data_IF_167129900999
#
_entry.id   IF_167129900999
#
_cell.length_a   1.000
_cell.length_b   1.000
_cell.length_c   1.000
_cell.angle_alpha   90.00
_cell.angle_beta   90.00
_cell.angle_gamma   90.00
#
_symmetry.space_group_name_H-M   'P 1'
#
loop_
_entity.id
_entity.type
_entity.pdbx_description
1 polymer ?
#
# COMPACT_ATOMS: atom_id res chain seq x y z
N UNK A 1 -7.79 8.95 7.18
CA UNK A 1 -8.72 8.93 5.38
C UNK A 1 -9.21 10.02 5.52
N UNK A 2 -9.16 10.61 4.65
CA UNK A 2 -9.86 12.20 4.22
C UNK A 2 -11.72 11.31 4.09
N UNK A 3 -12.47 11.94 4.92
CA UNK A 3 -13.66 11.52 4.57
C UNK A 3 -14.12 12.65 3.26
N UNK A 4 -14.29 12.34 2.19
CA UNK A 4 -15.38 13.00 1.04
C UNK A 4 -16.53 11.39 0.88
N UNK A 5 -17.84 11.83 1.09
CA UNK A 5 -19.72 10.83 0.62
C UNK A 5 -18.30 9.33 0.48
N UNK A 6 -18.54 9.46 -0.50
CA UNK A 6 -17.77 8.31 -1.49
C UNK A 6 -16.82 7.38 -1.13
N UNK A 7 -15.71 7.79 0.39
CA UNK A 7 -14.42 7.45 1.08
C UNK A 7 -15.67 7.41 2.16
N UNK A 8 -16.42 7.83 2.68
CA UNK A 8 -16.74 7.02 4.04
C UNK A 8 -17.60 6.03 4.06
N UNK A 9 -18.87 6.01 2.67
CA UNK A 9 -18.94 4.76 2.11
C UNK A 9 -18.15 3.50 1.99
N UNK A 10 -17.40 3.79 1.51
CA UNK A 10 -16.50 2.69 0.76
C UNK A 10 -15.78 1.80 2.57
N UNK A 11 -15.81 3.16 3.25
CA UNK A 11 -15.19 3.03 4.98
C UNK A 11 -16.05 1.90 5.61
N UNK A 12 -17.12 2.34 5.15
CA UNK A 12 -18.20 2.10 6.09
C UNK A 12 -18.43 0.47 5.65
N UNK A 13 -18.46 -0.29 4.31
CA UNK A 13 -18.24 -1.24 3.74
C UNK A 13 -17.39 -2.17 4.49
N UNK A 14 -16.00 -1.40 3.96
CA UNK A 14 -15.12 -2.09 4.73
C UNK A 14 -14.87 -2.65 6.62
N UNK A 15 -15.24 -1.36 7.13
CA UNK A 15 -15.60 -1.65 8.68
C UNK A 15 -16.33 -2.91 8.79
N UNK A 16 -17.63 -2.90 7.88
CA UNK A 16 -18.45 -4.07 8.11
C UNK A 16 -17.70 -5.43 7.90
N UNK A 17 -17.25 -6.14 7.32
CA UNK A 17 -16.23 -6.62 6.70
C UNK A 17 -15.60 -7.20 8.46
N UNK A 18 -14.71 -6.09 8.61
CA UNK A 18 -13.94 -6.21 9.89
C UNK A 18 -15.20 -6.81 11.34
N UNK A 19 -16.48 -6.10 11.30
CA UNK A 19 -17.05 -6.07 12.35
C UNK A 19 -17.75 -7.92 12.12
N UNK A 20 -18.25 -8.30 10.99
CA UNK A 20 -18.25 -9.89 10.38
C UNK A 20 -17.19 -10.65 10.92
N UNK A 21 -15.98 -10.44 10.73
CA UNK A 21 -14.68 -11.36 11.22
C UNK A 21 -14.46 -10.97 12.53
N UNK A 22 -15.38 -10.25 13.50
CA UNK A 22 -15.00 -10.18 15.47
C UNK A 22 -14.23 -9.48 15.73
N UNK A 23 -14.04 -8.29 14.92
CA UNK A 23 -12.85 -7.40 15.25
C UNK A 23 -13.21 -6.22 15.22
N UNK A 24 -14.59 -5.61 16.41
CA UNK A 24 -15.38 -4.94 16.48
C UNK A 24 -14.72 -3.57 18.15
N UNK A 25 -13.72 -4.71 18.89
CA UNK A 25 -13.75 -4.04 19.89
C UNK A 25 -12.17 -3.54 19.45
N UNK A 26 -11.53 -4.03 18.99
CA UNK A 26 -10.05 -4.07 18.29
C UNK A 26 -9.28 -3.27 17.10
N UNK A 27 -10.70 -2.80 16.49
CA UNK A 27 -10.64 -2.07 15.21
C UNK A 27 -11.07 -0.54 15.33
N UNK A 28 -10.25 0.20 14.82
CA UNK A 28 -10.83 1.82 14.61
C UNK A 28 -10.62 2.27 13.41
N UNK A 29 -10.84 2.63 12.14
CA UNK A 29 -10.95 3.37 11.28
C UNK A 29 -10.85 5.28 11.39
N UNK A 30 -9.49 5.45 11.80
CA UNK A 30 -9.72 7.15 11.36
C UNK A 30 -10.23 7.97 10.65
N UNK A 31 -11.19 8.57 10.26
CA UNK A 31 -11.80 9.24 9.24
C UNK A 31 -11.78 11.05 9.56
N UNK A 32 -11.15 12.05 8.54
CA UNK A 32 -11.20 13.25 8.65
C UNK A 32 -12.25 13.92 8.02
N UNK A 33 -13.67 13.85 9.03
CA UNK A 33 -14.44 14.76 8.44
C UNK A 33 -15.78 15.05 9.30
N UNK A 34 -16.42 16.21 9.19
CA UNK A 34 -17.89 15.42 10.35
C UNK A 34 -18.09 14.41 10.43
N UNK A 35 -18.95 14.01 11.05
CA UNK A 35 -19.34 12.74 11.52
C UNK A 35 -20.78 12.66 10.40
N UNK A 36 -20.70 11.56 9.85
CA UNK A 36 -22.16 10.90 9.08
C UNK A 36 -23.18 10.14 9.85
N UNK A 37 -23.98 11.00 9.79
CA UNK A 37 -25.36 9.77 10.50
C UNK A 37 -25.54 8.74 9.86
N UNK A 38 -25.65 7.53 10.62
CA UNK A 38 -25.77 5.69 10.18
C UNK A 38 -24.17 5.38 9.67
N UNK A 39 -22.96 6.15 10.00
CA UNK A 39 -22.27 5.29 9.63
C UNK A 39 -21.63 4.12 10.67
N UNK A 40 -20.89 3.39 10.00
CA UNK A 40 -20.68 2.48 11.25
C UNK A 40 -19.55 2.97 12.66
N UNK A 41 -20.31 2.26 13.81
CA UNK A 41 -19.62 2.75 15.17
C UNK A 41 -18.15 2.15 15.21
N UNK A 42 -17.46 1.50 13.73
CA UNK A 42 -16.01 1.54 13.68
C UNK A 42 -15.28 3.00 12.95
N UNK A 43 -16.22 3.85 12.76
CA UNK A 43 -15.36 4.33 11.89
C UNK A 43 -15.50 6.02 12.97
N UNK A 44 -14.18 6.51 13.38
CA UNK A 44 -14.03 7.68 14.58
C UNK A 44 -13.65 8.96 13.74
N UNK A 45 -14.52 9.53 13.99
CA UNK A 45 -13.91 10.72 12.98
C UNK A 45 -13.85 12.01 13.73
N UNK A 46 -12.82 12.70 13.38
CA UNK A 46 -12.38 14.17 13.37
C UNK A 46 -12.38 15.45 12.43
N UNK A 47 -12.31 16.42 13.03
CA UNK A 47 -12.13 17.77 12.16
C UNK A 47 -11.39 17.97 11.79
N UNK A 48 -9.98 18.14 12.42
CA UNK A 48 -9.34 19.21 12.96
C UNK A 48 -7.82 18.23 12.15
N UNK A 49 -6.80 18.60 11.36
CA UNK A 49 -5.88 18.12 10.65
C UNK A 49 -5.04 17.61 12.58
N UNK A 50 -4.39 16.46 11.88
CA UNK A 50 -3.25 15.89 13.14
C UNK A 50 -2.02 16.19 12.41
N UNK A 51 -1.05 16.87 13.34
CA UNK A 51 -0.10 17.31 12.71
C UNK A 51 1.13 15.90 12.35
N UNK A 52 1.91 16.60 11.52
CA UNK A 52 3.18 15.41 11.51
C UNK A 52 3.29 14.37 12.21
N UNK A 53 3.97 15.03 13.78
CA UNK A 53 4.45 13.80 14.69
C UNK A 53 3.44 12.98 14.82
N UNK A 54 2.12 13.36 15.03
CA UNK A 54 0.54 13.06 15.62
C UNK A 54 0.15 11.93 14.67
N UNK A 55 0.43 12.45 13.15
CA UNK A 55 -0.19 11.37 12.37
C UNK A 55 1.15 10.03 12.21
N UNK A 56 2.31 10.59 12.47
CA UNK A 56 3.61 9.40 12.17
C UNK A 56 3.21 8.52 13.62
N UNK A 57 2.47 8.79 14.58
CA UNK A 57 2.55 8.02 16.08
C UNK A 57 1.37 7.36 15.51
N UNK A 58 0.11 7.94 14.94
CA UNK A 58 -0.83 6.51 14.87
C UNK A 58 -0.47 5.73 13.85
N UNK A 59 0.29 6.15 12.62
CA UNK A 59 1.29 5.21 11.83
C UNK A 59 1.64 4.22 11.96
N UNK A 60 2.59 4.45 13.15
CA UNK A 60 3.55 3.72 13.94
C UNK A 60 2.96 2.68 14.30
N UNK A 61 1.78 3.04 15.31
CA UNK A 61 0.81 2.29 16.30
C UNK A 61 -0.04 1.55 15.00
N UNK A 62 -0.69 1.83 14.05
CA UNK A 62 -1.27 1.11 12.97
C UNK A 62 -0.67 0.13 12.63
N UNK A 63 -1.53 -1.48 12.33
CA UNK A 63 -1.05 -2.53 11.55
C UNK A 63 -1.49 -2.74 10.28
N UNK A 64 -2.90 -1.71 10.01
CA UNK A 64 -2.82 -1.63 8.59
C UNK A 64 -3.39 0.08 8.30
N UNK A 65 -2.73 0.46 7.17
CA UNK A 65 -3.11 1.28 6.20
C UNK A 65 -4.27 1.68 5.26
N UNK A 66 -4.70 2.20 5.46
CA UNK A 66 -6.02 2.34 4.48
C UNK A 66 -5.98 3.73 3.40
N UNK A 67 -5.82 3.59 1.78
CA UNK A 67 -5.90 4.49 1.37
C UNK A 67 -7.23 4.27 -0.16
N UNK A 68 -8.24 4.99 -0.07
CA UNK A 68 -9.24 4.88 -0.57
C UNK A 68 -9.08 6.12 -1.80
N UNK A 69 -8.88 6.17 -3.41
CA UNK A 69 -8.64 6.91 -3.92
C UNK A 69 -10.52 6.97 -4.70
N UNK A 70 -10.66 8.02 -5.27
CA UNK A 70 -11.67 8.74 -6.24
C UNK A 70 -11.76 8.06 -7.54
N UNK A 71 -12.85 7.47 -7.68
CA UNK A 71 -12.85 6.93 -9.60
C UNK A 71 -12.49 7.93 -10.00
N UNK A 72 -11.01 7.37 -11.40
CA UNK A 72 -10.70 8.03 -12.57
C UNK A 72 -9.35 8.36 -11.67
N UNK A 73 -8.93 8.38 -10.40
CA UNK A 73 -7.75 9.13 -10.12
C UNK A 73 -6.58 7.84 -9.74
N UNK A 74 -5.67 7.74 -10.25
CA UNK A 74 -4.33 6.84 -10.50
C UNK A 74 -3.32 7.36 -9.73
N UNK A 75 -2.68 6.68 -9.02
CA UNK A 75 -1.76 7.35 -8.60
C UNK A 75 -1.60 6.80 -6.63
N UNK A 76 -0.29 6.85 -6.65
CA UNK A 76 0.48 6.52 -5.27
C UNK A 76 -0.09 7.78 -4.36
N UNK A 77 -0.77 7.39 -3.15
CA UNK A 77 -0.50 8.44 -2.05
C UNK A 77 0.95 7.94 -1.19
N UNK A 78 1.25 9.60 -0.49
CA UNK A 78 1.60 9.15 0.53
C UNK A 78 1.74 8.17 1.40
N UNK A 79 0.57 7.74 1.54
CA UNK A 79 0.11 6.27 2.73
C UNK A 79 0.86 5.60 2.11
N UNK A 80 1.17 5.05 1.15
CA UNK A 80 1.69 4.14 0.12
C UNK A 80 3.26 4.06 1.01
N UNK A 81 4.07 4.40 0.44
CA UNK A 81 5.67 5.07 1.19
C UNK A 81 5.44 5.02 2.91
N UNK A 82 4.26 5.34 3.76
CA UNK A 82 4.37 5.31 4.84
C UNK A 82 3.92 3.94 5.32
N UNK A 83 3.78 3.21 4.63
CA UNK A 83 3.09 1.56 4.89
C UNK A 83 4.71 0.87 4.13
N UNK A 84 4.99 1.38 3.58
CA UNK A 84 6.36 0.64 2.84
C UNK A 84 7.20 1.36 4.25
N UNK A 85 7.44 2.27 4.32
CA UNK A 85 8.67 2.70 4.95
C UNK A 85 8.48 1.83 7.01
N UNK A 86 6.99 1.93 7.21
CA UNK A 86 6.69 1.54 8.85
C UNK A 86 6.62 -0.12 8.44
N UNK A 87 6.45 -0.59 7.53
CA UNK A 87 6.09 -2.24 6.94
C UNK A 87 4.80 -2.21 7.55
N UNK A 88 3.89 -1.75 7.21
CA UNK A 88 2.51 -1.65 7.37
C UNK A 88 1.41 -2.54 6.46
N UNK A 89 0.55 -3.16 6.68
CA UNK A 89 -0.28 -3.62 5.71
C UNK A 89 -0.95 -2.58 4.79
N UNK A 90 -1.54 -2.60 3.91
CA UNK A 90 -2.18 -1.83 3.36
C UNK A 90 -3.69 -2.44 2.25
N UNK A 91 -4.48 -1.33 2.49
CA UNK A 91 -5.88 -1.75 2.26
C UNK A 91 -6.09 -0.48 0.89
N UNK A 92 -6.54 -1.01 -0.56
CA UNK A 92 -6.64 0.09 -1.45
C UNK A 92 -7.54 -0.28 -2.31
N UNK A 93 -8.28 0.51 -3.00
CA UNK A 93 -9.15 0.42 -4.10
C UNK A 93 -8.02 0.92 -5.26
N UNK A 94 -7.05 1.48 -5.31
CA UNK A 94 -6.16 1.55 -6.49
C UNK A 94 -5.62 0.33 -7.12
N UNK A 95 -6.41 -0.44 -7.97
CA UNK A 95 -6.20 -1.45 -9.34
C UNK A 95 -4.86 -1.40 -9.29
N UNK A 96 -3.76 0.02 -10.22
CA UNK A 96 -2.39 0.16 -10.71
C UNK A 96 -1.79 -0.29 -9.50
N UNK A 97 -1.71 -0.15 -8.07
CA UNK A 97 -1.35 -0.85 -7.31
C UNK A 97 -0.48 -2.18 -8.15
N UNK A 98 -1.17 -2.90 -8.87
CA UNK A 98 -0.54 -4.39 -9.04
C UNK A 98 0.56 -4.46 -9.91
N UNK A 99 0.99 -3.40 -10.34
CA UNK A 99 1.41 -3.19 -11.76
C UNK A 99 3.19 -2.41 -11.29
N UNK A 100 3.33 -2.29 -9.65
CA UNK A 100 4.49 -2.09 -9.45
C UNK A 100 5.36 -2.98 -8.89
N UNK A 101 6.21 -2.62 -9.05
CA UNK A 101 7.57 -4.02 -7.89
C UNK A 101 7.42 -3.94 -6.69
N UNK A 102 7.24 -3.08 -5.73
CA UNK A 102 6.76 -3.57 -4.46
C UNK A 102 5.76 -4.30 -4.34
N UNK A 103 4.87 -4.49 -5.12
CA UNK A 103 3.41 -4.74 -4.96
C UNK A 103 3.28 -5.99 -4.46
N UNK A 104 3.08 -6.53 -3.14
CA UNK A 104 2.65 -8.11 -2.91
C UNK A 104 1.63 -8.23 -2.21
N UNK A 105 0.75 -9.62 -2.89
CA UNK A 105 -0.60 -9.63 -2.02
C UNK A 105 -0.47 -9.98 -0.93
N UNK A 106 0.16 -10.50 0.13
CA UNK A 106 0.74 -11.00 0.89
C UNK A 106 0.19 -9.49 2.16
N UNK A 107 0.97 -8.36 1.79
CA UNK A 107 0.70 -7.12 2.45
C UNK A 107 -0.08 -6.36 1.68
N UNK A 108 -0.37 -6.45 0.91
CA UNK A 108 -1.47 -5.35 -0.28
C UNK A 108 -2.56 -6.01 -0.34
N UNK A 109 -4.13 -5.44 0.19
CA UNK A 109 -5.28 -6.02 -0.33
C UNK A 109 -5.80 -4.77 -1.80
N UNK A 110 -6.07 -5.42 -2.57
CA UNK A 110 -6.81 -4.64 -3.37
C UNK A 110 -8.28 -5.25 -3.26
N UNK A 111 -9.41 -3.56 -2.86
CA UNK A 111 -10.05 -4.30 -2.83
C UNK A 111 -11.34 -3.56 -3.70
N UNK A 112 -12.71 -4.49 -4.02
CA UNK A 112 -13.38 -3.40 -5.05
C UNK A 112 -14.18 -2.31 -3.44
N UNK A 113 -14.51 -1.01 -4.40
CA UNK A 113 -14.96 -0.51 -3.09
C UNK A 113 -16.80 -0.64 -3.32
N UNK A 114 -16.98 -1.10 -4.24
CA UNK A 114 -18.65 -1.52 -3.91
C UNK A 114 -18.84 -2.85 -3.11
N UNK A 115 -17.78 -3.82 -3.13
CA UNK A 115 -17.95 -5.51 -2.71
C UNK A 115 -16.63 -5.38 -2.02
N UNK A 116 -16.02 -4.95 -0.90
CA UNK A 116 -14.77 -5.33 -0.15
C UNK A 116 -14.59 -6.88 0.08
N UNK A 117 -13.98 -7.86 -0.36
CA UNK A 117 -13.64 -8.86 -0.10
C UNK A 117 -13.27 -8.84 1.96
N UNK A 118 -13.08 -10.03 2.16
CA UNK A 118 -12.60 -10.53 3.17
C UNK A 118 -11.10 -9.97 3.57
N UNK A 119 -10.73 -9.39 4.65
CA UNK A 119 -8.95 -9.17 4.66
C UNK A 119 -8.18 -10.46 5.23
N UNK A 120 -6.73 -10.70 4.52
CA UNK A 120 -6.45 -11.87 4.67
C UNK A 120 -5.58 -11.54 5.40
N UNK A 121 -5.81 -12.08 7.01
CA UNK A 121 -4.74 -12.46 8.14
C UNK A 121 -3.93 -12.98 8.13
N UNK A 122 -2.71 -12.28 7.41
CA UNK A 122 -1.82 -12.92 7.21
C UNK A 122 -0.49 -11.88 7.98
N UNK A 123 0.86 -12.70 8.78
CA UNK A 123 1.33 -11.24 9.06
C UNK A 123 2.52 -10.55 7.98
N UNK A 124 2.67 -9.47 8.70
CA UNK A 124 3.82 -8.71 7.87
C UNK A 124 4.77 -9.56 7.36
N UNK A 125 5.45 -9.53 6.38
CA UNK A 125 6.73 -10.06 6.18
C UNK A 125 7.79 -9.04 6.46
N UNK A 126 8.38 -9.14 7.87
CA UNK A 126 9.64 -8.43 7.49
C UNK A 126 10.75 -8.10 7.08
N UNK A 127 10.83 -9.12 5.78
CA UNK A 127 11.73 -9.46 5.00
C UNK A 127 11.86 -8.92 3.79
N UNK A 128 11.86 -7.56 3.89
CA UNK A 128 12.84 -6.39 2.58
C UNK A 128 14.11 -6.43 2.40
N UNK A 129 14.82 -7.82 2.19
CA UNK A 129 15.58 -8.39 1.08
C UNK A 129 15.46 -7.88 0.10
N UNK A 130 16.56 -6.76 -0.42
CA UNK A 130 16.60 -6.25 -1.92
C UNK A 130 16.32 -6.86 -2.86
N UNK A 131 14.42 -7.35 -2.97
CA UNK A 131 14.18 -7.61 -4.47
C UNK A 131 15.03 -6.38 -5.61
N UNK A 132 16.20 -5.98 -5.67
CA UNK A 132 16.26 -4.87 -6.68
C UNK A 132 18.17 -4.69 -6.79
N UNK A 133 18.88 -5.81 -5.80
CA UNK A 133 20.29 -6.18 -6.22
C UNK A 133 20.78 -6.81 -6.42
N UNK A 134 20.81 -8.15 -7.28
CA UNK A 134 21.39 -9.64 -6.78
C UNK A 134 21.04 -9.79 -8.59
N UNK A 135 20.08 -9.98 -9.01
CA UNK A 135 19.88 -10.83 -10.23
C UNK A 135 20.18 -10.05 -11.80
N UNK A 136 21.09 -9.02 -12.36
CA UNK A 136 21.73 -7.91 -13.23
C UNK A 136 22.43 -8.82 -13.65
N UNK A 137 23.67 -9.17 -12.79
CA UNK A 137 24.51 -9.49 -13.45
C UNK A 137 24.48 -10.79 -14.45
N UNK A 138 24.03 -11.74 -13.56
CA UNK A 138 24.13 -12.90 -14.35
C UNK A 138 22.96 -12.52 -15.51
N UNK A 139 22.07 -11.95 -15.68
CA UNK A 139 21.23 -12.32 -16.96
C UNK A 139 21.81 -11.20 -18.21
N UNK A 140 22.92 -9.90 -17.38
CA UNK A 140 23.72 -9.36 -18.42
C UNK A 140 24.24 -10.08 -18.93
N UNK A 141 25.05 -11.02 -18.11
CA UNK A 141 26.10 -11.72 -19.03
C UNK A 141 25.61 -12.87 -19.91
N UNK A 142 24.42 -13.70 -19.56
CA UNK A 142 23.58 -14.64 -20.31
C UNK A 142 23.03 -13.70 -21.87
N UNK A 143 22.60 -12.32 -21.31
CA UNK A 143 22.10 -11.85 -22.90
C UNK A 143 23.23 -11.37 -23.83
N UNK A 144 24.37 -11.12 -22.93
CA UNK A 144 25.89 -10.86 -23.84
C UNK A 144 26.35 -11.93 -24.39
N UNK A 145 25.91 -13.15 -23.64
CA UNK A 145 26.37 -14.14 -24.46
C UNK A 145 25.58 -14.55 -25.50
N UNK A 146 24.44 -14.22 -25.59
CA UNK A 146 23.49 -15.22 -26.60
C UNK A 146 23.46 -13.90 -27.89
N UNK A 147 24.13 -12.58 -27.34
CA UNK A 147 23.89 -11.79 -28.43
C UNK A 147 25.40 -11.95 -29.11
N UNK A 148 25.90 -12.67 -28.91
CA UNK A 148 27.34 -12.90 -30.28
C UNK A 148 28.18 -11.61 -30.07
N UNK A 149 28.03 -10.69 -29.45
CA UNK A 149 29.03 -9.69 -29.41
C UNK A 149 30.23 -10.08 -29.12
N UNK A 150 30.95 -10.68 -30.34
CA UNK A 150 32.72 -10.61 -29.73
C UNK A 150 33.26 -8.94 -29.42
N UNK A 151 34.20 -9.55 -28.37
CA UNK A 151 35.30 -8.34 -28.14
C UNK A 151 36.21 -7.94 -28.91
N UNK A 152 36.22 -7.17 -29.71
CA UNK A 152 37.04 -5.89 -30.69
C UNK A 152 37.02 -4.41 -30.22
N UNK A 153 37.76 -4.21 -29.08
CA UNK A 153 38.05 -2.98 -29.29
C UNK A 153 39.11 -3.02 -28.35
N UNK A 154 40.71 -3.22 -28.57
CA UNK A 154 41.35 -2.78 -27.55
C UNK A 154 41.74 -1.00 -28.32
N UNK A 155 41.83 -0.12 -27.47
CA UNK A 155 42.35 1.18 -27.80
C UNK A 155 43.95 0.96 -28.12
N UNK A 156 45.14 1.58 -28.82
CA UNK A 156 46.09 1.33 -29.29
C UNK A 156 47.02 1.75 -28.09
N UNK A 157 48.24 0.98 -27.96
CA UNK A 157 49.45 1.61 -26.96
C UNK A 157 49.51 2.68 -27.30
N UNK A 158 49.84 3.95 -26.87
CA UNK A 158 50.78 5.45 -27.42
C UNK A 158 51.85 5.10 -26.35
N UNK A 159 53.09 5.51 -26.92
CA UNK A 159 54.06 5.26 -26.35
C UNK A 159 54.50 6.97 -25.40
#
# INVERSE_FOLDING_TARGET
VMGGRHRVDVLGRVAQVFEQMGYTDTCKFLVQSKPVPGASPLLTFFRERMNIDETADYVRRSEILIDIVRPGHAGLSFRFFEALLYRKKMITNNASVAAYDFYDPRNILIIDSERPKRVLNTPVRRDTQAAGQQNDQRQIEQVNAEAGFAQDLQPPNLQ
#
